data_IF_074176741533
#
_entry.id   IF_074176741533
#
_cell.length_a   1.000
_cell.length_b   1.000
_cell.length_c   1.000
_cell.angle_alpha   90.00
_cell.angle_beta   90.00
_cell.angle_gamma   90.00
#
_symmetry.space_group_name_H-M   'P 1'
#
loop_
_entity.id
_entity.type
_entity.pdbx_description
1 polymer ?
#
# COMPACT_ATOMS: atom_id res chain seq x y z
N UNK A 1 -22.30 22.66 2.29
CA UNK A 1 -21.13 21.04 1.58
C UNK A 1 -20.17 21.56 0.67
N UNK A 2 -19.52 22.66 0.57
CA UNK A 2 -18.53 23.06 -0.56
C UNK A 2 -17.13 23.20 0.12
N UNK A 3 -16.89 22.81 1.57
CA UNK A 3 -15.84 22.99 2.14
C UNK A 3 -14.99 21.41 2.68
N UNK A 4 -15.78 20.96 1.59
CA UNK A 4 -15.08 19.02 1.83
C UNK A 4 -14.63 18.42 0.38
N UNK A 5 -15.15 19.34 -0.55
CA UNK A 5 -14.68 19.00 -1.81
C UNK A 5 -12.51 19.43 -2.23
N UNK A 6 -12.38 20.46 -1.44
CA UNK A 6 -10.84 20.59 -2.00
C UNK A 6 -10.21 19.42 -1.04
N UNK A 7 -10.66 19.01 -0.51
CA UNK A 7 -9.62 17.49 0.35
C UNK A 7 -9.79 16.51 -0.39
N UNK A 8 -10.91 15.99 -0.92
CA UNK A 8 -11.21 14.76 -1.52
C UNK A 8 -10.59 15.21 -3.55
N UNK A 9 -10.11 16.62 -3.84
CA UNK A 9 -9.29 16.64 -4.53
C UNK A 9 -7.92 16.47 -4.69
N UNK A 10 -7.49 16.30 -3.14
CA UNK A 10 -5.88 16.48 -2.84
C UNK A 10 -5.04 15.15 -2.80
N UNK A 11 -4.28 15.23 -3.41
CA UNK A 11 -2.79 14.53 -2.82
C UNK A 11 -3.00 13.97 -1.64
N UNK A 12 -3.28 14.76 -0.58
CA UNK A 12 -2.93 14.68 0.50
C UNK A 12 -3.62 13.22 1.28
N UNK A 13 -4.55 12.61 1.01
CA UNK A 13 -5.12 11.40 1.54
C UNK A 13 -4.30 10.47 0.98
N UNK A 14 -4.27 10.43 -0.13
CA UNK A 14 -3.01 9.07 -1.23
C UNK A 14 -2.17 9.23 -0.60
N UNK A 15 -1.46 10.53 -0.22
CA UNK A 15 -0.24 10.56 0.65
C UNK A 15 -0.36 9.81 1.99
N UNK A 16 -0.81 10.65 2.86
CA UNK A 16 -1.40 10.23 4.00
C UNK A 16 -1.72 8.70 4.10
N UNK A 17 -2.04 7.94 3.27
CA UNK A 17 -2.66 6.59 3.34
C UNK A 17 -0.42 6.41 3.53
N UNK A 18 0.08 6.68 2.37
CA UNK A 18 1.37 6.03 2.36
C UNK A 18 2.41 6.06 3.41
N UNK A 19 2.46 7.18 3.94
CA UNK A 19 2.90 7.59 5.23
C UNK A 19 2.67 6.60 6.30
N UNK A 20 0.96 6.57 6.79
CA UNK A 20 0.78 5.56 7.50
C UNK A 20 0.85 4.55 7.13
N UNK A 21 1.37 3.53 5.84
CA UNK A 21 1.58 2.35 5.48
C UNK A 21 3.17 2.12 5.98
N UNK A 22 3.91 3.24 5.56
CA UNK A 22 4.99 3.07 5.62
C UNK A 22 5.62 2.86 7.16
N UNK A 23 4.95 3.78 8.37
CA UNK A 23 4.65 3.87 9.41
C UNK A 23 4.81 2.10 10.17
N UNK A 24 3.76 1.93 9.62
CA UNK A 24 3.21 0.88 10.64
C UNK A 24 4.16 -0.35 10.41
N UNK A 25 4.39 -0.71 9.05
CA UNK A 25 5.69 -1.42 8.90
C UNK A 25 6.92 -1.43 9.23
N UNK A 26 7.00 -0.30 9.40
CA UNK A 26 8.17 -0.05 10.18
C UNK A 26 8.02 -0.28 11.81
N UNK A 27 6.81 0.28 12.16
CA UNK A 27 6.91 -0.24 13.86
C UNK A 27 6.51 -2.09 14.00
N UNK A 28 6.01 -2.23 12.86
CA UNK A 28 5.85 -3.93 12.61
C UNK A 28 7.42 -4.60 12.58
N UNK A 29 8.20 -3.72 12.31
CA UNK A 29 10.00 -4.58 11.80
C UNK A 29 10.36 -4.22 13.21
N UNK A 30 10.69 -2.96 13.40
CA UNK A 30 11.26 -2.96 15.30
C UNK A 30 10.44 -4.12 15.99
N UNK A 31 9.33 -4.13 16.15
CA UNK A 31 8.79 -5.04 17.21
C UNK A 31 9.28 -6.31 16.78
N UNK A 32 9.04 -6.77 15.98
CA UNK A 32 9.73 -7.69 15.12
C UNK A 32 11.19 -8.42 15.68
N UNK A 33 11.93 -7.29 15.12
CA UNK A 33 13.49 -7.37 15.77
C UNK A 33 13.71 -7.74 17.07
N UNK A 34 12.71 -7.11 17.92
CA UNK A 34 13.03 -7.13 19.21
C UNK A 34 12.17 -8.61 20.22
N UNK A 35 11.00 -8.64 19.00
CA UNK A 35 10.34 -9.86 19.99
C UNK A 35 10.51 -11.22 18.86
N UNK A 36 11.55 -11.56 18.69
CA UNK A 36 12.09 -12.82 17.03
C UNK A 36 10.96 -13.81 17.54
N UNK A 37 10.29 -14.64 18.96
CA UNK A 37 10.20 -15.56 19.11
C UNK A 37 8.49 -15.45 19.23
N UNK A 38 8.00 -14.43 19.10
CA UNK A 38 6.09 -14.40 18.67
C UNK A 38 6.19 -14.63 17.80
N UNK A 39 4.61 -14.77 18.36
CA UNK A 39 3.70 -15.11 16.87
C UNK A 39 3.89 -14.81 15.20
N UNK A 40 4.27 -13.79 15.70
CA UNK A 40 4.63 -12.91 14.14
C UNK A 40 5.91 -13.52 13.70
N UNK A 41 7.12 -13.89 14.71
CA UNK A 41 8.28 -14.21 13.99
C UNK A 41 9.15 -12.89 13.66
N UNK A 42 10.34 -13.84 13.19
CA UNK A 42 11.57 -12.55 12.80
C UNK A 42 10.68 -11.97 11.14
N UNK A 43 11.19 -10.93 11.02
CA UNK A 43 10.76 -9.92 10.15
C UNK A 43 11.49 -10.76 8.59
N UNK A 44 10.20 -11.07 7.44
CA UNK A 44 10.54 -11.64 6.39
C UNK A 44 10.42 -10.14 5.32
N UNK A 45 11.60 -9.74 5.27
CA UNK A 45 11.80 -8.51 4.03
C UNK A 45 10.84 -8.99 2.72
N UNK A 46 10.31 -10.24 2.17
CA UNK A 46 9.25 -10.41 1.12
C UNK A 46 8.44 -10.25 1.29
N UNK A 47 7.79 -10.21 2.52
CA UNK A 47 6.54 -10.05 3.33
C UNK A 47 6.09 -8.56 3.17
N UNK A 48 6.88 -8.16 4.12
CA UNK A 48 7.56 -6.39 4.03
C UNK A 48 7.04 -5.83 2.62
N UNK A 49 8.23 -6.41 1.87
CA UNK A 49 8.22 -5.48 0.21
C UNK A 49 6.95 -5.44 -0.23
N UNK A 50 6.03 -6.67 -0.48
CA UNK A 50 5.13 -7.45 -0.82
C UNK A 50 3.53 -6.51 -0.48
N UNK A 51 3.60 -6.31 0.79
CA UNK A 51 2.70 -5.67 1.64
C UNK A 51 2.95 -3.95 1.21
N UNK A 52 4.05 -3.61 1.61
CA UNK A 52 4.00 -2.31 0.83
C UNK A 52 3.73 -2.02 -0.45
N UNK A 53 4.31 -2.85 -1.07
CA UNK A 53 3.90 -2.60 -2.89
C UNK A 53 2.59 -2.96 -2.74
N UNK A 54 1.48 -3.57 -2.23
CA UNK A 54 0.13 -4.40 -2.28
C UNK A 54 -0.64 -2.72 -1.50
N UNK A 55 -0.59 -1.61 -0.29
CA UNK A 55 -0.30 -0.54 -0.12
C UNK A 55 -0.50 0.38 -1.06
N UNK A 56 1.05 0.29 -1.83
CA UNK A 56 1.20 1.17 -3.06
C UNK A 56 0.52 1.08 -3.93
N UNK A 57 0.22 -0.09 -4.92
CA UNK A 57 -0.82 0.15 -6.02
C UNK A 57 -2.26 0.90 -5.40
N UNK A 58 -2.50 0.13 -4.42
CA UNK A 58 -4.09 0.91 -4.19
C UNK A 58 -4.13 2.62 -4.15
N UNK A 59 -2.76 2.72 -3.37
CA UNK A 59 -2.68 4.71 -3.45
C UNK A 59 -2.70 5.08 -5.14
N UNK A 60 -2.07 4.17 -5.88
CA UNK A 60 -1.54 4.92 -7.36
C UNK A 60 -3.18 4.21 -8.13
N UNK A 61 -3.62 3.69 -7.41
CA UNK A 61 -5.12 3.70 -8.24
C UNK A 61 -6.02 4.82 -7.92
N UNK A 62 -6.05 5.55 -6.60
CA UNK A 62 -6.71 6.29 -6.02
C UNK A 62 -6.27 7.46 -6.71
N UNK A 63 -4.79 7.58 -6.98
CA UNK A 63 -4.68 8.70 -8.08
C UNK A 63 -4.73 9.23 -8.81
N UNK A 64 -5.12 8.06 -9.86
CA UNK A 64 -5.22 7.99 -11.33
C UNK A 64 -6.93 8.13 -11.33
N UNK A 65 -7.94 7.58 -10.33
CA UNK A 65 -9.05 7.53 -10.46
C UNK A 65 -9.71 8.78 -9.82
N UNK A 66 -9.67 9.63 -8.83
CA UNK A 66 -10.00 10.63 -8.29
C UNK A 66 -9.67 12.31 -8.96
N UNK A 67 -8.44 11.93 -10.74
CA UNK A 67 -8.28 13.19 -10.69
C UNK A 67 -9.29 14.09 -11.63
N UNK A 68 -9.53 15.63 -11.57
CA UNK A 68 -10.63 15.94 -12.39
C UNK A 68 -10.74 16.06 -13.89
N UNK A 69 -9.55 15.47 -14.23
CA UNK A 69 -9.27 14.78 -15.38
C UNK A 69 -8.94 13.21 -15.51
N UNK A 70 -9.65 12.36 -15.14
CA UNK A 70 -9.07 10.89 -14.82
C UNK A 70 -8.87 10.05 -15.98
N UNK A 71 -7.11 9.79 -16.23
CA UNK A 71 -6.54 9.13 -17.12
C UNK A 71 -6.98 7.34 -16.83
N UNK A 72 -7.41 6.83 -17.77
CA UNK A 72 -8.15 5.11 -17.87
C UNK A 72 -7.12 4.74 -17.90
N UNK A 73 -6.00 5.22 -18.48
CA UNK A 73 -5.03 4.66 -19.26
C UNK A 73 -3.66 4.27 -17.57
N UNK A 74 -3.77 5.55 -17.12
CA UNK A 74 -3.07 5.29 -16.37
C UNK A 74 -3.21 4.53 -14.67
N UNK A 75 -4.65 4.54 -14.78
CA UNK A 75 -5.66 3.88 -13.81
C UNK A 75 -5.44 1.88 -13.96
N UNK A 76 -5.70 1.84 -15.62
CA UNK A 76 -5.70 0.29 -15.51
C UNK A 76 -4.22 -0.26 -15.62
N UNK A 77 -3.41 0.73 -16.11
CA UNK A 77 -1.90 0.28 -15.94
C UNK A 77 -1.40 0.09 -13.97
N UNK A 78 -2.41 0.62 -13.31
CA UNK A 78 -2.21 0.91 -11.87
C UNK A 78 -2.83 -0.17 -11.14
N UNK A 79 -3.71 -0.62 -11.63
CA UNK A 79 -4.72 -1.96 -11.49
C UNK A 79 -4.22 -3.21 -11.36
N UNK A 80 -3.11 -2.91 -13.08
CA UNK A 80 -2.68 -4.21 -13.29
C UNK A 80 -1.28 -4.65 -12.69
N UNK A 81 -0.65 -3.33 -12.35
CA UNK A 81 0.49 -3.22 -11.25
C UNK A 81 -0.07 -4.03 -9.69
N UNK A 82 -1.23 -3.53 -9.75
CA UNK A 82 -1.47 -3.96 -8.21
C UNK A 82 -1.93 -5.73 -8.13
N UNK A 83 -2.96 -6.28 -9.03
CA UNK A 83 -2.86 -7.30 -9.64
C UNK A 83 -1.48 -8.12 -9.33
N UNK A 84 -0.78 -7.81 -10.12
CA UNK A 84 0.55 -8.93 -10.21
C UNK A 84 1.29 -8.51 -8.26
N UNK A 85 1.08 -7.55 -8.27
CA UNK A 85 1.75 -7.71 -6.38
C UNK A 85 0.85 -7.76 -5.31
N UNK A 86 -0.30 -8.19 -5.99
CA UNK A 86 -1.44 -9.09 -4.57
C UNK A 86 -0.89 -10.72 -5.18
N UNK A 87 -0.67 -11.19 -6.40
CA UNK A 87 -0.57 -12.46 -6.54
C UNK A 87 0.77 -12.63 -6.20
N UNK A 88 1.63 -12.34 -5.95
CA UNK A 88 3.16 -12.14 -5.81
C UNK A 88 2.82 -11.95 -4.21
N UNK A 89 1.81 -11.40 -3.48
CA UNK A 89 2.10 -11.35 -2.26
C UNK A 89 1.44 -12.42 -1.75
N UNK A 90 0.18 -12.94 -2.19
CA UNK A 90 -0.25 -14.87 -1.74
C UNK A 90 0.79 -15.46 -1.89
N UNK A 91 1.52 -15.79 -2.95
CA UNK A 91 2.61 -16.61 -3.32
C UNK A 91 3.67 -17.13 -2.24
N UNK A 92 3.75 -15.37 -1.41
CA UNK A 92 4.87 -14.83 -0.57
C UNK A 92 4.49 -15.34 0.57
N UNK A 93 3.04 -15.50 0.80
CA UNK A 93 2.12 -16.11 2.13
C UNK A 93 2.09 -17.84 2.28
N UNK A 94 1.88 -17.76 1.04
CA UNK A 94 1.56 -19.73 0.87
C UNK A 94 2.82 -20.30 1.20
N UNK A 95 4.16 -19.91 0.53
CA UNK A 95 5.88 -20.18 1.03
C UNK A 95 6.01 -20.08 2.10
N UNK A 96 5.03 -20.65 2.75
CA UNK A 96 5.16 -20.73 4.75
C UNK A 96 6.94 -21.42 4.93
#
# INVERSE_FOLDING_TARGET
>A
MDRLVPIFDSDALPIGILVLIAVEALVLVIWQRRNPDSVLGRPNIARIVSFLGAGGSLVAAMIFHRRPDPSPEGFAVAMLCAMVIHLWHIAVLLKR
#
